data_IF_197225567036
#
_entry.id   IF_197225567036
#
_cell.length_a   1.000
_cell.length_b   1.000
_cell.length_c   1.000
_cell.angle_alpha   90.00
_cell.angle_beta   90.00
_cell.angle_gamma   90.00
#
_symmetry.space_group_name_H-M   'P 1'
#
loop_
_entity.id
_entity.type
_entity.pdbx_description
1 polymer ?
#
# COMPACT_ATOMS: atom_id res chain seq x y z
N UNK A 1 -30.34 21.76 -24.56
CA UNK A 1 -29.37 21.71 -23.00
C UNK A 1 -28.78 20.49 -22.37
N UNK A 2 -27.35 20.58 -22.37
CA UNK A 2 -26.76 19.24 -22.25
C UNK A 2 -26.30 19.60 -20.83
N UNK A 3 -27.25 18.95 -19.86
CA UNK A 3 -26.99 18.66 -18.94
C UNK A 3 -25.43 17.56 -18.35
N UNK A 4 -24.13 18.21 -18.49
CA UNK A 4 -23.37 17.35 -18.34
C UNK A 4 -23.24 16.54 -17.01
N UNK A 5 -22.59 15.05 -17.38
CA UNK A 5 -22.48 14.25 -16.78
C UNK A 5 -21.24 14.51 -15.96
N UNK A 6 -21.51 15.09 -14.51
CA UNK A 6 -20.32 15.11 -13.31
C UNK A 6 -20.47 13.60 -13.14
N UNK A 7 -19.03 13.27 -13.29
CA UNK A 7 -18.94 11.91 -13.21
C UNK A 7 -17.96 12.69 -11.42
N UNK A 8 -18.98 11.62 -10.96
CA UNK A 8 -18.50 11.58 -9.39
C UNK A 8 -17.53 10.90 -9.47
N UNK A 9 -16.19 11.15 -9.62
CA UNK A 9 -14.94 10.81 -8.73
C UNK A 9 -15.42 10.22 -7.40
N UNK A 10 -15.87 8.57 -7.15
CA UNK A 10 -16.63 8.26 -6.02
C UNK A 10 -15.02 8.29 -5.45
N UNK A 11 -14.71 9.13 -4.73
CA UNK A 11 -13.13 8.78 -3.77
C UNK A 11 -13.76 8.02 -2.41
N UNK A 12 -13.50 6.77 -2.79
CA UNK A 12 -13.52 5.87 -2.00
C UNK A 12 -13.41 6.69 -0.08
N UNK A 13 -14.14 6.35 0.73
CA UNK A 13 -13.87 6.61 2.35
C UNK A 13 -12.28 5.77 2.05
N UNK A 14 -11.13 6.48 2.32
CA UNK A 14 -9.70 5.87 2.95
C UNK A 14 -9.75 5.16 4.16
N UNK A 15 -9.90 3.64 4.28
CA UNK A 15 -10.44 3.01 5.15
C UNK A 15 -8.74 2.51 5.36
N UNK A 16 -8.46 2.10 6.87
CA UNK A 16 -7.40 1.20 7.91
C UNK A 16 -7.91 0.28 6.48
N UNK A 17 -8.58 -0.31 5.54
CA UNK A 17 -8.41 -1.87 4.79
C UNK A 17 -8.25 -1.42 3.29
N UNK A 18 -8.77 -0.48 3.47
CA UNK A 18 -8.37 0.06 1.86
C UNK A 18 -7.01 0.55 1.58
N UNK A 19 -6.00 1.07 2.97
CA UNK A 19 -4.72 1.90 2.79
C UNK A 19 -3.77 0.51 2.85
N UNK A 20 -4.31 -0.56 3.50
CA UNK A 20 -3.17 -1.71 3.70
C UNK A 20 -3.61 -2.50 2.35
N UNK A 21 -5.00 -2.49 1.59
CA UNK A 21 -4.95 -3.13 0.27
C UNK A 21 -4.30 -2.38 -0.71
N UNK A 22 -4.49 -1.14 -0.77
CA UNK A 22 -3.47 -0.08 -1.80
C UNK A 22 -1.62 -0.86 -2.02
N UNK A 23 -1.82 -0.32 -0.80
CA UNK A 23 -0.17 -0.95 0.01
C UNK A 23 -0.08 -2.46 -0.65
N UNK A 24 -0.89 -3.39 -0.20
CA UNK A 24 -0.27 -4.58 -0.74
C UNK A 24 -0.06 -4.78 -2.41
N UNK A 25 -1.01 -4.06 -3.21
CA UNK A 25 -1.54 -4.24 -4.21
C UNK A 25 0.36 -3.41 -5.14
N UNK A 26 0.63 -2.20 -4.38
CA UNK A 26 2.09 -1.41 -4.61
C UNK A 26 3.22 -2.63 -4.71
N UNK A 27 2.96 -3.21 -3.34
CA UNK A 27 3.81 -4.26 -2.98
C UNK A 27 4.06 -5.32 -4.02
N UNK A 28 2.94 -6.01 -4.59
CA UNK A 28 2.75 -6.94 -6.00
C UNK A 28 3.41 -6.47 -6.92
N UNK A 29 3.49 -4.97 -7.50
CA UNK A 29 4.10 -4.23 -8.37
C UNK A 29 5.30 -4.18 -8.37
N UNK A 30 5.86 -4.02 -7.20
CA UNK A 30 7.37 -4.23 -6.54
C UNK A 30 8.33 -5.33 -7.07
N UNK A 31 7.21 -6.62 -6.56
CA UNK A 31 7.62 -7.75 -7.00
C UNK A 31 7.77 -8.30 -8.04
N UNK A 32 6.96 -8.55 -8.98
CA UNK A 32 6.87 -8.08 -10.08
C UNK A 32 8.21 -7.70 -10.71
N UNK A 33 8.39 -6.21 -10.62
CA UNK A 33 9.73 -5.50 -11.20
C UNK A 33 10.85 -6.29 -10.58
N UNK A 34 11.02 -6.94 -9.19
CA UNK A 34 11.72 -7.84 -8.86
C UNK A 34 12.32 -9.31 -9.71
N UNK A 35 10.33 -9.25 -10.47
CA UNK A 35 10.92 -10.38 -11.39
C UNK A 35 10.63 -12.18 -10.07
N UNK A 36 9.73 -11.77 -9.36
CA UNK A 36 8.97 -12.50 -8.02
C UNK A 36 7.67 -12.62 -8.92
N UNK A 37 7.10 -13.35 -9.32
CA UNK A 37 5.93 -13.64 -9.55
C UNK A 37 5.03 -14.06 -8.15
N UNK A 38 4.93 -13.04 -7.47
CA UNK A 38 4.15 -13.30 -6.01
C UNK A 38 2.66 -12.96 -6.82
N UNK A 39 1.66 -13.67 -6.30
CA UNK A 39 0.26 -13.08 -6.58
C UNK A 39 -0.37 -12.37 -6.06
N UNK A 40 -1.22 -11.18 -6.75
CA UNK A 40 -1.43 -10.43 -6.35
C UNK A 40 -2.75 -11.33 -4.84
N UNK A 41 -2.65 -10.90 -3.63
CA UNK A 41 -3.52 -11.32 -2.91
C UNK A 41 -3.83 -10.42 -2.79
N UNK A 42 -5.77 -10.47 -2.89
CA UNK A 42 -6.43 -9.66 -2.90
C UNK A 42 -6.80 -9.37 -1.16
N UNK A 43 -6.65 -8.19 -0.70
CA UNK A 43 -6.82 -7.44 1.19
C UNK A 43 -8.10 -8.55 1.21
N UNK A 44 -8.74 -9.58 1.88
CA UNK A 44 -9.22 -9.23 2.52
C UNK A 44 -10.17 -8.10 3.02
N UNK A 45 -11.25 -7.54 3.01
CA UNK A 45 -11.28 -6.11 3.07
C UNK A 45 -12.34 -6.00 4.46
N UNK A 46 -12.20 -6.94 5.11
CA UNK A 46 -13.29 -6.77 6.74
C UNK A 46 -13.03 -6.95 7.48
N UNK A 47 -11.52 -7.28 8.59
CA UNK A 47 -10.77 -7.15 9.51
C UNK A 47 -10.04 -6.09 10.23
N UNK A 48 -9.32 -5.56 8.95
CA UNK A 48 -8.86 -4.23 9.61
C UNK A 48 -9.50 -3.31 10.08
N UNK A 49 -10.74 -2.84 9.37
CA UNK A 49 -11.69 -1.32 9.68
C UNK A 49 -12.12 -2.07 11.23
N UNK A 50 -12.46 -3.11 11.66
CA UNK A 50 -13.06 -3.39 12.89
C UNK A 50 -12.56 -3.03 13.69
N UNK A 51 -10.83 -3.81 13.30
CA UNK A 51 -9.72 -3.86 14.58
C UNK A 51 -9.68 -2.67 14.72
N UNK A 52 -9.21 -1.65 13.17
CA UNK A 52 -8.84 -0.24 13.81
C UNK A 52 -10.04 0.48 14.57
N UNK A 53 -11.34 0.17 14.40
CA UNK A 53 -12.19 0.95 15.02
C UNK A 53 -12.49 0.68 16.90
N UNK A 54 -11.76 -0.31 16.56
CA UNK A 54 -11.84 -1.05 18.22
C UNK A 54 -10.21 -0.94 18.71
N UNK A 55 -9.41 -0.28 18.30
CA UNK A 55 -7.99 0.20 18.46
C UNK A 55 -8.18 1.74 19.69
N UNK A 56 -7.13 1.56 20.56
CA UNK A 56 -7.00 2.51 21.28
C UNK A 56 -6.47 3.94 20.54
N UNK A 57 -6.32 5.17 21.01
CA UNK A 57 -6.56 6.17 20.03
C UNK A 57 -4.99 6.02 19.82
N UNK A 58 -4.09 5.82 21.03
CA UNK A 58 -2.63 5.88 20.41
C UNK A 58 -1.84 4.78 19.40
N UNK A 59 -2.99 3.69 19.05
CA UNK A 59 -2.61 2.86 18.21
C UNK A 59 -3.14 3.38 17.09
N UNK A 60 -4.00 3.61 16.76
CA UNK A 60 -4.77 4.24 15.45
C UNK A 60 -3.64 5.54 14.97
N UNK A 61 -3.40 6.54 16.08
CA UNK A 61 -2.39 7.21 15.05
C UNK A 61 -0.92 6.94 14.63
N UNK A 62 -0.47 6.02 15.69
CA UNK A 62 0.68 4.82 14.88
C UNK A 62 0.43 4.20 13.57
N UNK A 63 -0.74 3.52 13.79
CA UNK A 63 -0.86 3.05 12.61
C UNK A 63 -0.77 3.99 11.27
N UNK A 64 -1.67 5.65 11.73
CA UNK A 64 -2.00 6.33 10.44
C UNK A 64 -0.37 6.79 10.06
N UNK A 65 0.07 6.89 10.87
CA UNK A 65 1.50 7.75 10.70
C UNK A 65 2.51 6.20 9.83
N UNK A 66 2.69 5.28 10.45
CA UNK A 66 3.19 4.11 9.82
C UNK A 66 2.81 4.10 8.25
N UNK A 67 1.51 4.34 8.19
CA UNK A 67 0.53 3.89 6.98
C UNK A 67 0.63 5.30 5.72
N UNK A 68 1.09 6.51 6.34
CA UNK A 68 1.40 7.53 5.90
C UNK A 68 2.91 7.56 5.37
N UNK A 69 3.85 7.12 6.19
CA UNK A 69 5.30 6.89 6.02
C UNK A 69 5.68 6.07 4.97
N UNK A 70 4.61 4.68 5.20
CA UNK A 70 5.16 3.47 4.23
C UNK A 70 4.62 3.67 2.71
N UNK A 71 3.43 4.66 2.38
CA UNK A 71 2.98 5.02 1.31
C UNK A 71 3.98 5.88 0.13
N UNK A 72 4.08 6.95 1.49
CA UNK A 72 5.31 8.04 0.47
C UNK A 72 6.40 7.52 0.12
N UNK A 73 6.97 6.40 1.08
CA UNK A 73 8.30 5.34 0.86
C UNK A 73 8.16 4.87 -0.56
N UNK A 74 6.86 4.07 -0.32
CA UNK A 74 6.39 3.29 -1.47
C UNK A 74 6.59 3.59 -3.11
N UNK A 75 6.02 4.92 -3.04
CA UNK A 75 5.97 6.01 -4.09
C UNK A 75 6.90 5.92 -4.49
N UNK A 76 7.79 6.75 -3.89
CA UNK A 76 8.92 7.39 -4.30
C UNK A 76 10.23 6.21 -4.68
N UNK A 77 10.16 5.23 -4.34
CA UNK A 77 10.63 3.34 -4.67
C UNK A 77 10.54 3.03 -5.53
N UNK A 78 8.83 2.56 -6.24
CA UNK A 78 8.37 2.61 -6.88
C UNK A 78 8.66 3.19 -8.17
N UNK A 79 8.57 4.66 -8.08
CA UNK A 79 8.51 5.68 -9.19
C UNK A 79 10.32 5.68 -9.80
N UNK A 80 10.88 5.46 -8.88
CA UNK A 80 12.58 5.27 -8.76
C UNK A 80 13.04 4.10 -9.70
N UNK A 81 12.27 3.38 -9.20
CA UNK A 81 12.43 1.42 -9.92
C UNK A 81 11.44 2.02 -11.72
N UNK A 82 10.91 2.60 -11.54
CA UNK A 82 10.56 2.64 -13.36
C UNK A 82 10.75 3.32 -14.01
N UNK A 83 11.76 4.88 -13.39
CA UNK A 83 12.77 5.47 -14.05
C UNK A 83 14.06 4.97 -14.17
N UNK A 84 14.49 4.09 -13.47
CA UNK A 84 15.72 2.99 -13.21
C UNK A 84 15.81 1.86 -13.97
N UNK A 85 14.42 1.57 -14.45
CA UNK A 85 14.24 0.18 -15.46
C UNK A 85 15.41 0.30 -16.89
N UNK A 86 15.16 1.56 -17.88
CA UNK A 86 15.94 1.66 -18.64
C UNK A 86 17.55 1.99 -18.54
N UNK A 87 17.66 2.11 -17.05
CA UNK A 87 19.35 1.72 -16.83
C UNK A 87 20.09 0.83 -16.56
N UNK A 88 19.70 -0.64 -16.52
CA UNK A 88 19.89 -1.49 -16.07
C UNK A 88 19.44 -2.18 -14.54
N UNK A 89 19.63 -3.58 -14.25
CA UNK A 89 19.48 -4.10 -12.79
C UNK A 89 18.77 -3.56 -11.76
N UNK A 90 17.40 -3.17 -12.06
CA UNK A 90 16.42 -2.62 -10.81
C UNK A 90 15.98 -3.86 -9.97
N UNK A 91 16.32 -5.16 -10.07
CA UNK A 91 15.84 -6.26 -9.13
C UNK A 91 16.10 -6.31 -7.70
N UNK A 92 17.26 -6.02 -7.50
CA UNK A 92 17.99 -6.18 -6.08
C UNK A 92 17.10 -4.97 -5.33
N UNK A 93 17.25 -3.58 -6.04
CA UNK A 93 16.21 -2.28 -5.21
C UNK A 93 15.18 -2.60 -5.29
N UNK A 94 14.48 -3.37 -5.80
CA UNK A 94 13.37 -3.70 -6.22
C UNK A 94 12.78 -5.09 -4.92
N UNK A 95 13.32 -6.10 -4.88
CA UNK A 95 13.50 -6.68 -3.80
C UNK A 95 13.92 -6.39 -2.43
N UNK A 96 14.22 -5.08 -2.64
CA UNK A 96 14.75 -4.48 -1.25
C UNK A 96 13.66 -3.67 -0.56
N UNK A 97 12.60 -3.10 -1.73
CA UNK A 97 11.33 -2.15 -1.57
C UNK A 97 10.67 -3.30 -1.00
N UNK A 98 10.58 -4.24 -2.17
CA UNK A 98 9.11 -4.83 -1.03
C UNK A 98 9.34 -6.02 0.46
N UNK A 99 10.90 -6.17 0.38
CA UNK A 99 11.00 -7.00 2.01
C UNK A 99 10.73 -5.28 2.87
N UNK A 100 11.01 -4.16 2.92
CA UNK A 100 10.69 -3.19 3.43
C UNK A 100 9.31 -2.47 3.54
N UNK A 101 8.37 -3.00 2.40
CA UNK A 101 6.88 -2.69 2.84
C UNK A 101 6.50 -3.97 2.87
N UNK A 102 6.64 -5.11 3.26
CA UNK A 102 6.02 -6.47 3.60
C UNK A 102 6.30 -6.48 5.16
N UNK A 103 7.40 -6.29 5.41
CA UNK A 103 7.35 -5.48 6.79
C UNK A 103 7.11 -4.75 7.55
N UNK A 104 6.75 -3.37 7.22
CA UNK A 104 5.34 -1.97 7.32
C UNK A 104 4.12 -2.68 7.25
N UNK A 105 3.61 -3.49 6.74
CA UNK A 105 2.23 -4.07 6.40
C UNK A 105 2.32 -5.00 7.20
N UNK A 106 2.86 -6.13 7.77
CA UNK A 106 3.36 -6.71 8.77
C UNK A 106 2.95 -6.22 10.16
N UNK A 107 3.20 -5.38 10.31
CA UNK A 107 3.84 -4.41 11.19
C UNK A 107 2.23 -3.75 11.45
N UNK A 108 1.98 -3.08 10.71
CA UNK A 108 0.83 -1.91 10.91
C UNK A 108 -0.63 -3.06 11.20
N UNK A 109 -0.71 -4.75 10.70
CA UNK A 109 -1.70 -5.46 11.16
C UNK A 109 -1.44 -5.82 12.63
N UNK A 110 -0.35 -6.41 12.64
CA UNK A 110 -0.05 -6.70 13.92
C UNK A 110 -0.34 -5.25 15.05
N UNK A 111 -0.42 -4.15 14.85
CA UNK A 111 -0.91 -2.99 16.19
C UNK A 111 -2.59 -3.51 15.71
N UNK A 112 -3.08 -3.50 15.02
CA UNK A 112 -4.25 -3.83 14.99
C UNK A 112 -5.19 -4.78 15.52
N UNK A 113 -3.93 -6.17 15.92
CA UNK A 113 -4.28 -6.80 16.77
C UNK A 113 -4.69 -8.13 16.02
#
# INVERSE_FOLDING_TARGET
MNQQSASSISTAPVTPGTQIGELRAILGLVHALAGNEMGIDRPEMTDADVRYAAAAPLVRRRFDALASETAAFSATGLSALIGGRERGNTKAAAAYLARSMDRAIVRMEKMLG
#
